data_IF_534638749094
#
_entry.id   IF_534638749094
#
_cell.length_a   1.000
_cell.length_b   1.000
_cell.length_c   1.000
_cell.angle_alpha   90.00
_cell.angle_beta   90.00
_cell.angle_gamma   90.00
#
_symmetry.space_group_name_H-M   'P 1'
#
loop_
_entity.id
_entity.type
_entity.pdbx_description
1 polymer ?
#
# COMPACT_ATOMS: atom_id res chain seq x y z
N UNK A 1 -49.34 29.26 -6.73
CA UNK A 1 -48.29 28.85 -7.47
C UNK A 1 -46.52 29.00 -6.95
N UNK A 2 -46.61 30.25 -6.74
CA UNK A 2 -44.84 31.07 -5.78
C UNK A 2 -44.99 30.15 -4.46
N UNK A 3 -45.73 29.76 -3.63
CA UNK A 3 -45.74 29.38 -2.68
C UNK A 3 -45.22 27.71 -2.59
N UNK A 4 -45.82 26.69 -3.52
CA UNK A 4 -45.65 25.87 -3.92
C UNK A 4 -43.93 25.52 -4.79
N UNK A 5 -43.81 26.40 -5.20
CA UNK A 5 -42.32 26.42 -5.83
C UNK A 5 -41.26 26.56 -4.68
N UNK A 6 -41.44 27.65 -3.61
CA UNK A 6 -40.52 27.99 -2.43
C UNK A 6 -40.87 27.24 -1.69
N UNK A 7 -41.68 26.20 -1.53
CA UNK A 7 -41.71 24.71 -0.92
C UNK A 7 -41.03 23.61 -1.16
N UNK A 8 -40.90 23.51 -2.62
CA UNK A 8 -39.62 22.60 -3.40
C UNK A 8 -38.78 22.64 -3.61
N UNK A 9 -38.81 24.18 -3.82
CA UNK A 9 -37.37 24.39 -3.38
C UNK A 9 -36.33 24.49 -2.17
N UNK A 10 -37.71 24.42 -0.95
CA UNK A 10 -36.97 23.91 0.34
C UNK A 10 -36.77 22.80 0.60
N UNK A 11 -37.56 22.13 0.16
CA UNK A 11 -37.23 20.27 0.09
C UNK A 11 -36.45 19.74 -0.53
N UNK A 12 -35.97 20.77 -1.63
CA UNK A 12 -34.63 19.93 -2.75
C UNK A 12 -33.57 20.67 -2.15
N UNK A 13 -33.26 21.71 -1.13
CA UNK A 13 -32.63 22.26 -0.37
C UNK A 13 -32.17 20.86 0.91
N UNK A 14 -33.50 20.62 1.34
CA UNK A 14 -33.31 19.56 2.33
C UNK A 14 -33.15 18.30 2.40
N UNK A 15 -33.28 17.90 1.22
CA UNK A 15 -32.80 16.99 0.34
C UNK A 15 -31.22 16.86 0.10
N UNK A 16 -30.58 17.65 0.08
CA UNK A 16 -29.22 17.89 -0.02
C UNK A 16 -28.55 17.86 1.04
N UNK A 17 -29.48 17.68 2.35
CA UNK A 17 -28.86 17.68 3.22
C UNK A 17 -28.40 16.44 3.83
N UNK A 18 -27.36 15.98 3.72
CA UNK A 18 -26.46 14.82 4.35
C UNK A 18 -26.52 13.08 3.11
N UNK A 19 -25.96 13.17 2.22
CA UNK A 19 -25.88 12.51 1.64
C UNK A 19 -24.94 12.01 2.40
N UNK A 20 -24.90 10.88 3.46
CA UNK A 20 -23.40 10.47 3.64
C UNK A 20 -22.61 9.39 2.46
N UNK A 21 -21.49 9.83 2.39
CA UNK A 21 -20.49 9.12 1.19
C UNK A 21 -19.51 8.71 1.92
N UNK A 22 -18.99 7.08 1.78
CA UNK A 22 -18.05 6.42 2.21
C UNK A 22 -17.43 5.78 1.32
N UNK A 23 -16.20 5.62 1.76
CA UNK A 23 -15.01 4.68 0.89
C UNK A 23 -14.30 4.28 1.88
N UNK A 24 -14.05 2.72 1.40
CA UNK A 24 -12.97 1.88 2.33
C UNK A 24 -11.63 1.73 1.46
N UNK A 25 -10.62 1.93 1.90
CA UNK A 25 -9.51 1.71 1.49
C UNK A 25 -8.49 0.87 2.30
N UNK A 26 -8.49 -0.11 1.61
CA UNK A 26 -7.34 -1.73 2.31
C UNK A 26 -5.80 -1.27 1.93
N UNK A 27 -4.91 -1.21 2.82
CA UNK A 27 -3.78 -1.00 2.78
C UNK A 27 -2.89 -2.52 3.26
N UNK A 28 -2.17 -2.64 2.09
CA UNK A 28 -0.96 -3.62 2.97
C UNK A 28 0.43 -3.34 2.17
N UNK A 29 1.14 -3.73 3.15
CA UNK A 29 3.03 -3.86 3.04
C UNK A 29 3.22 -4.33 1.99
N UNK A 30 4.62 -4.77 2.21
CA UNK A 30 5.57 -4.45 1.22
C UNK A 30 5.50 -6.20 0.23
N UNK A 31 4.99 -5.80 -1.29
CA UNK A 31 4.75 -6.96 -2.25
C UNK A 31 6.02 -7.34 -2.58
N UNK A 32 6.90 -8.29 -2.22
CA UNK A 32 8.53 -8.94 -2.88
C UNK A 32 8.39 -10.07 -3.37
N UNK A 33 9.05 -10.03 -3.91
CA UNK A 33 9.41 -11.22 -4.66
C UNK A 33 11.27 -12.07 -4.52
N UNK A 34 11.50 -13.06 -3.94
CA UNK A 34 12.84 -13.22 -3.47
C UNK A 34 12.77 -14.49 -4.54
N UNK A 35 14.14 -14.81 -4.71
CA UNK A 35 14.47 -15.84 -5.82
C UNK A 35 13.38 -17.39 -5.21
N UNK A 36 13.45 -17.54 -4.29
CA UNK A 36 12.33 -18.93 -3.80
C UNK A 36 11.34 -18.76 -4.39
N UNK A 37 10.50 -17.84 -4.14
CA UNK A 37 8.91 -16.95 -4.90
C UNK A 37 9.04 -17.38 -6.08
N UNK A 38 9.98 -16.82 -6.98
CA UNK A 38 10.23 -17.02 -8.36
C UNK A 38 10.24 -18.71 -8.86
N UNK A 39 11.50 -19.09 -7.76
CA UNK A 39 11.46 -20.91 -8.76
C UNK A 39 10.08 -21.42 -8.35
N UNK A 40 9.58 -21.04 -6.96
CA UNK A 40 8.16 -21.91 -6.57
C UNK A 40 6.96 -21.61 -7.53
N UNK A 41 6.62 -20.29 -8.43
CA UNK A 41 6.03 -20.15 -8.87
C UNK A 41 6.27 -20.97 -10.74
N UNK A 42 7.90 -20.94 -11.02
CA UNK A 42 8.23 -22.01 -12.01
C UNK A 42 7.07 -23.07 -12.73
N UNK A 43 6.82 -23.04 -13.79
CA UNK A 43 6.34 -24.43 -14.30
C UNK A 43 6.85 -24.93 -15.34
N UNK A 44 5.84 -26.02 -15.33
CA UNK A 44 7.22 -26.94 -16.74
C UNK A 44 6.83 -26.24 -17.59
N UNK A 45 6.25 -25.49 -18.56
CA UNK A 45 6.19 -24.77 -19.55
C UNK A 45 7.31 -23.74 -19.92
N UNK A 46 7.70 -23.26 -18.41
CA UNK A 46 8.36 -22.15 -18.16
C UNK A 46 7.73 -21.02 -17.98
N UNK A 47 6.38 -21.09 -18.22
CA UNK A 47 5.42 -19.70 -17.71
C UNK A 47 5.49 -19.76 -15.99
N UNK A 48 5.47 -18.83 -15.52
CA UNK A 48 4.86 -18.67 -13.73
C UNK A 48 3.56 -18.28 -13.92
N UNK A 49 3.01 -19.20 -12.19
CA UNK A 49 1.97 -19.13 -12.09
C UNK A 49 1.77 -18.61 -10.10
N UNK A 50 0.95 -17.41 -9.85
CA UNK A 50 1.38 -17.03 -8.93
C UNK A 50 0.00 -16.33 -8.38
N UNK A 51 -1.36 -17.16 -9.28
CA UNK A 51 -3.00 -16.97 -8.81
C UNK A 51 -2.65 -17.32 -7.18
N UNK A 52 -2.12 -18.84 -6.89
CA UNK A 52 -2.37 -19.11 -5.49
C UNK A 52 -1.79 -18.28 -4.48
N UNK A 53 -0.94 -17.05 -4.89
CA UNK A 53 -0.03 -16.48 -3.74
C UNK A 53 -1.34 -15.52 -2.90
N UNK A 54 -2.33 -15.08 -3.98
CA UNK A 54 -3.79 -14.30 -3.38
C UNK A 54 -5.21 -14.67 -2.75
N UNK A 55 -4.83 -16.42 -3.39
CA UNK A 55 -6.54 -17.26 -3.43
C UNK A 55 -7.17 -17.07 -2.19
N UNK A 56 -6.58 -16.97 -1.07
CA UNK A 56 -7.25 -16.99 0.42
C UNK A 56 -7.71 -15.33 0.62
N UNK A 57 -7.02 -14.63 0.30
CA UNK A 57 -7.08 -13.24 0.68
C UNK A 57 -8.09 -12.04 -0.65
N UNK A 58 -7.88 -12.52 -1.80
CA UNK A 58 -8.57 -12.33 -2.93
C UNK A 58 -9.84 -11.57 -2.25
N UNK A 59 -10.99 -12.23 -2.33
CA UNK A 59 -12.39 -11.80 -1.30
C UNK A 59 -11.89 -10.42 -0.44
N UNK A 60 -11.51 -10.40 0.38
CA UNK A 60 -10.74 -9.59 1.64
C UNK A 60 -10.58 -7.97 0.40
N UNK A 61 -9.19 -8.62 -0.22
CA UNK A 61 -8.82 -7.49 -1.02
C UNK A 61 -9.90 -6.44 -1.84
N UNK A 62 -10.72 -7.59 -2.94
CA UNK A 62 -11.82 -7.18 -3.40
C UNK A 62 -13.16 -6.23 -2.90
N UNK A 63 -13.25 -6.45 -1.42
CA UNK A 63 -14.45 -5.46 -0.71
C UNK A 63 -14.20 -4.16 -0.63
N UNK A 64 -12.59 -4.34 -0.56
CA UNK A 64 -12.45 -2.43 0.06
C UNK A 64 -12.97 -1.99 -1.79
N UNK A 65 -13.19 -0.57 -2.00
CA UNK A 65 -13.13 0.37 -2.89
C UNK A 65 -12.23 0.80 -3.62
N UNK A 66 -11.04 0.82 -2.90
CA UNK A 66 -9.65 0.87 -3.09
C UNK A 66 -8.47 0.19 -2.26
N UNK A 67 -7.61 -0.39 -2.96
CA UNK A 67 -6.78 -1.83 -2.72
C UNK A 67 -5.33 -0.98 -3.09
N UNK A 68 -4.55 -0.86 -1.65
CA UNK A 68 -2.91 -0.12 -2.05
C UNK A 68 -1.93 -1.37 -1.46
N UNK A 69 -0.80 -1.49 -2.21
CA UNK A 69 -0.05 -2.31 -2.39
C UNK A 69 1.50 -1.28 -2.17
N UNK A 70 2.21 -1.67 -1.48
CA UNK A 70 3.85 -1.75 -1.74
C UNK A 70 4.68 -2.52 -2.82
N UNK A 71 4.40 -1.93 -4.16
CA UNK A 71 5.41 -2.42 -4.71
C UNK A 71 7.06 -3.33 -4.77
N UNK A 72 7.75 -3.60 -3.59
CA UNK A 72 9.20 -3.48 -3.63
C UNK A 72 9.85 -4.90 -4.33
N UNK A 73 9.89 -4.42 -5.48
CA UNK A 73 10.05 -5.15 -6.16
C UNK A 73 10.30 -4.20 -7.61
N UNK A 74 11.17 -4.61 -8.88
CA UNK A 74 10.81 -4.09 -10.16
C UNK A 74 10.88 -5.09 -10.82
N UNK A 75 9.86 -5.22 -12.38
CA UNK A 75 9.34 -5.36 -13.81
C UNK A 75 10.52 -5.71 -14.64
N UNK A 76 12.00 -5.93 -14.01
CA UNK A 76 13.37 -5.41 -15.34
C UNK A 76 13.03 -6.27 -16.53
N UNK A 77 12.37 -7.33 -16.17
CA UNK A 77 12.53 -8.55 -17.76
C UNK A 77 13.68 -9.90 -17.30
N UNK A 78 13.76 -10.50 -17.94
CA UNK A 78 15.01 -11.66 -17.79
C UNK A 78 16.06 -11.22 -17.46
N UNK A 79 17.35 -11.67 -17.09
CA UNK A 79 16.82 -13.17 -16.17
C UNK A 79 16.41 -12.57 -15.27
N UNK A 80 14.68 -12.82 -14.45
CA UNK A 80 14.35 -12.77 -13.23
C UNK A 80 15.50 -12.88 -11.86
N UNK A 81 15.60 -12.43 -11.24
CA UNK A 81 16.17 -12.23 -9.95
C UNK A 81 15.50 -12.13 -8.52
N UNK A 82 15.63 -12.55 -7.53
CA UNK A 82 15.68 -11.81 -6.47
C UNK A 82 16.32 -10.95 -5.54
N UNK A 83 16.48 -11.17 -3.84
CA UNK A 83 17.51 -10.21 -3.82
C UNK A 83 18.67 -10.36 -3.99
N UNK A 84 19.80 -9.58 -3.82
CA UNK A 84 19.58 -7.86 -3.89
C UNK A 84 19.12 -7.01 -4.72
N UNK A 85 18.99 -7.51 -5.78
CA UNK A 85 18.21 -6.65 -7.29
C UNK A 85 17.25 -6.97 -7.82
N UNK A 86 15.87 -7.13 -7.35
CA UNK A 86 15.07 -7.69 -7.72
C UNK A 86 14.55 -7.49 -9.15
N UNK A 87 14.03 -8.51 -10.13
CA UNK A 87 13.36 -8.25 -10.84
C UNK A 87 12.35 -9.96 -10.76
N UNK A 88 11.19 -9.59 -11.45
CA UNK A 88 10.17 -10.58 -11.28
C UNK A 88 9.49 -10.88 -12.65
N UNK A 89 8.86 -11.97 -12.10
CA UNK A 89 8.42 -11.86 -13.37
C UNK A 89 7.32 -11.77 -14.05
N UNK A 90 6.50 -10.71 -14.99
CA UNK A 90 5.31 -10.05 -15.29
C UNK A 90 3.93 -11.06 -14.71
N UNK A 91 4.09 -12.12 -14.53
CA UNK A 91 2.92 -12.91 -14.01
C UNK A 91 2.50 -12.50 -12.43
N UNK A 92 3.83 -12.08 -11.76
CA UNK A 92 3.41 -11.58 -10.59
C UNK A 92 2.48 -10.29 -10.69
N UNK A 93 2.81 -8.99 -11.34
CA UNK A 93 1.84 -8.14 -11.74
C UNK A 93 0.21 -8.19 -12.47
N UNK A 94 0.32 -9.46 -12.61
CA UNK A 94 -0.86 -10.29 -13.62
C UNK A 94 -1.89 -10.68 -11.97
N UNK A 95 -1.35 -11.35 -11.03
CA UNK A 95 -1.64 -11.95 -10.08
C UNK A 95 -1.86 -10.44 -9.26
N UNK A 96 -1.55 -9.97 -8.98
CA UNK A 96 -1.83 -8.74 -8.07
C UNK A 96 -3.03 -7.67 -8.47
N UNK A 97 -3.10 -7.66 -10.00
CA UNK A 97 -3.98 -7.02 -10.72
C UNK A 97 -5.61 -7.83 -9.83
N UNK A 98 -4.86 -8.99 -10.38
CA UNK A 98 -6.23 -10.47 -10.31
C UNK A 98 -6.88 -10.46 -9.13
N UNK A 99 -5.95 -10.48 -8.29
CA UNK A 99 -6.22 -10.50 -6.31
C UNK A 99 -7.35 -8.81 -6.32
N UNK A 100 -7.39 -7.76 -7.05
CA UNK A 100 -8.02 -6.59 -6.98
C UNK A 100 -7.46 -5.31 -6.37
N UNK A 101 -5.81 -5.53 -6.65
CA UNK A 101 -5.54 -3.93 -6.23
C UNK A 101 -5.58 -3.24 -6.96
N UNK A 102 -5.66 -1.55 -6.74
CA UNK A 102 -5.75 -0.68 -7.95
C UNK A 102 -5.06 0.12 -7.91
N UNK A 103 -3.87 0.64 -6.69
CA UNK A 103 -2.60 1.29 -6.57
C UNK A 103 -1.47 0.97 -6.16
N UNK A 104 -0.54 1.09 -6.27
CA UNK A 104 1.02 0.76 -6.07
C UNK A 104 1.86 1.62 -5.94
N UNK A 105 2.42 1.89 -4.43
CA UNK A 105 3.25 2.38 -3.80
C UNK A 105 4.99 1.62 -4.51
N UNK A 106 5.37 3.07 -5.61
CA UNK A 106 6.70 2.39 -5.96
C UNK A 106 7.94 3.20 -5.60
N UNK A 107 7.80 4.18 -5.05
CA UNK A 107 8.95 4.66 -4.30
C UNK A 107 9.18 3.79 -3.27
N UNK A 108 10.51 3.25 -2.97
CA UNK A 108 11.33 2.41 -2.13
C UNK A 108 12.53 2.07 -2.57
N UNK A 109 13.35 1.31 -1.43
CA UNK A 109 14.62 0.89 -1.59
C UNK A 109 15.09 0.13 -2.69
N UNK A 110 14.29 -0.64 -3.49
CA UNK A 110 14.13 -1.40 -4.44
C UNK A 110 13.38 -0.51 -5.71
N UNK A 111 13.37 0.62 -5.73
CA UNK A 111 12.39 1.20 -6.82
C UNK A 111 14.05 1.05 -7.84
N UNK A 112 15.22 1.18 -7.48
CA UNK A 112 15.91 1.39 -8.94
C UNK A 112 17.06 0.16 -9.24
N UNK A 113 16.51 -1.21 -8.44
CA UNK A 113 17.36 -2.41 -8.54
C UNK A 113 17.59 -2.89 -10.16
N UNK A 114 16.82 -2.58 -10.78
CA UNK A 114 16.65 -2.89 -12.78
C UNK A 114 16.89 -1.40 -13.57
N UNK A 115 17.56 -0.58 -12.62
CA UNK A 115 18.46 1.11 -12.92
C UNK A 115 17.06 1.64 -13.62
N UNK A 116 16.91 2.61 -14.76
CA UNK A 116 16.54 2.98 -15.63
C UNK A 116 15.62 2.48 -16.15
N UNK A 117 15.81 1.59 -17.02
CA UNK A 117 14.95 0.58 -17.92
C UNK A 117 14.07 -0.26 -17.49
N UNK A 118 14.28 -0.56 -15.69
CA UNK A 118 13.55 -1.69 -15.16
C UNK A 118 12.44 -0.85 -14.22
N UNK A 119 12.94 0.46 -14.25
CA UNK A 119 11.59 1.54 -13.48
C UNK A 119 10.82 2.30 -14.55
N UNK A 120 11.18 2.16 -15.72
CA UNK A 120 10.27 2.79 -16.54
C UNK A 120 9.83 1.60 -17.26
N UNK A 121 9.96 0.71 -17.73
CA UNK A 121 9.27 -0.41 -17.78
C UNK A 121 8.41 -1.41 -16.59
N UNK A 122 8.73 -1.21 -15.32
CA UNK A 122 7.52 -1.45 -14.13
C UNK A 122 6.66 -0.71 -14.81
N UNK A 123 6.70 0.86 -14.65
CA UNK A 123 5.80 1.44 -14.88
C UNK A 123 4.78 1.45 -16.06
N UNK A 124 5.51 1.34 -17.20
CA UNK A 124 4.54 0.46 -18.20
C UNK A 124 3.82 -0.50 -17.93
N UNK A 125 4.48 -1.69 -17.47
CA UNK A 125 3.71 -2.76 -17.53
C UNK A 125 2.39 -2.60 -16.30
N UNK A 126 2.63 -1.66 -14.87
CA UNK A 126 1.48 -1.10 -14.32
C UNK A 126 0.16 -0.36 -14.94
N UNK A 127 0.63 0.66 -15.88
CA UNK A 127 -0.12 1.36 -16.56
C UNK A 127 -0.86 0.26 -17.57
N UNK A 128 -0.53 -0.64 -18.39
CA UNK A 128 -1.05 -1.37 -19.08
C UNK A 128 -1.69 -2.51 -18.42
N UNK A 129 -1.30 -3.24 -17.30
CA UNK A 129 -2.21 -3.70 -16.45
C UNK A 129 -3.70 -2.95 -15.84
N UNK A 130 -3.76 -1.26 -15.51
CA UNK A 130 -4.72 -0.98 -15.57
C UNK A 130 -5.04 -0.81 -14.15
N UNK A 131 -3.67 -0.48 -13.58
CA UNK A 131 -3.00 0.10 -12.34
C UNK A 131 -2.31 1.17 -12.16
N UNK A 132 -2.43 1.64 -10.83
CA UNK A 132 -1.94 3.00 -11.02
C UNK A 132 -0.73 3.08 -9.95
N UNK A 133 0.57 3.24 -10.62
CA UNK A 133 1.37 3.88 -9.72
C UNK A 133 1.31 5.13 -9.31
N UNK A 134 2.71 4.96 -8.04
CA UNK A 134 2.73 6.07 -7.21
C UNK A 134 4.34 6.77 -6.95
N UNK A 135 4.64 7.43 -6.46
CA UNK A 135 5.80 7.70 -6.19
C UNK A 135 7.39 7.85 -7.16
N UNK A 136 6.96 7.06 -8.28
CA UNK A 136 8.09 6.88 -9.36
C UNK A 136 7.90 7.13 -10.66
N UNK A 137 8.48 8.19 -11.59
CA UNK A 137 8.14 8.50 -12.18
C UNK A 137 9.45 8.76 -14.16
N UNK A 138 8.37 8.56 -15.19
CA UNK A 138 9.55 8.47 -16.14
C UNK A 138 10.61 9.88 -16.27
N UNK A 139 9.93 10.73 -15.93
CA UNK A 139 10.35 12.13 -16.17
C UNK A 139 9.28 12.69 -15.26
N UNK A 140 9.96 14.73 -15.16
CA UNK A 140 9.67 15.88 -14.80
C UNK A 140 7.51 15.83 -15.39
N UNK A 141 7.46 15.97 -16.80
CA UNK A 141 6.17 15.92 -17.00
C UNK A 141 5.17 15.02 -16.98
N UNK A 142 5.72 13.63 -16.86
CA UNK A 142 5.25 12.61 -16.14
C UNK A 142 4.81 12.59 -14.60
N UNK A 143 5.62 13.13 -13.94
CA UNK A 143 5.25 13.38 -12.59
C UNK A 143 4.66 15.07 -12.47
N UNK A 144 4.53 15.20 -12.79
CA UNK A 144 3.59 16.77 -12.83
C UNK A 144 2.23 16.30 -12.95
N UNK A 145 1.91 15.28 -14.23
CA UNK A 145 0.48 14.90 -14.67
C UNK A 145 -0.23 14.42 -13.85
N UNK A 146 0.90 13.28 -12.84
CA UNK A 146 0.58 12.06 -12.26
C UNK A 146 0.52 12.46 -10.48
N UNK A 147 1.12 13.56 -10.18
CA UNK A 147 1.33 13.03 -8.95
C UNK A 147 1.21 15.36 -8.43
N UNK A 148 0.66 14.99 -7.00
CA UNK A 148 0.19 13.96 -6.40
C UNK A 148 -1.44 13.21 -7.06
N UNK A 149 -1.14 11.79 -6.86
CA UNK A 149 -2.60 11.38 -7.35
C UNK A 149 -3.42 11.97 -6.54
N UNK A 150 -4.68 11.80 -7.29
CA UNK A 150 -5.81 12.20 -7.04
C UNK A 150 -6.98 10.99 -7.42
N UNK A 151 -7.48 10.59 -6.54
CA UNK A 151 -8.56 9.70 -6.74
C UNK A 151 -10.22 9.70 -6.54
N UNK A 152 -10.94 10.09 -7.35
CA UNK A 152 -12.18 10.28 -6.56
C UNK A 152 -12.93 8.59 -6.60
N UNK A 153 -13.72 8.53 -5.46
CA UNK A 153 -14.54 7.03 -5.51
C UNK A 153 -15.96 7.55 -4.45
N UNK A 154 -16.63 6.96 -4.58
CA UNK A 154 -18.27 7.51 -4.44
C UNK A 154 -17.78 8.78 -3.60
N UNK A 155 -17.71 9.64 -4.39
CA UNK A 155 -17.92 10.96 -4.49
C UNK A 155 -17.53 11.40 -3.28
N UNK A 156 -16.08 10.69 -2.35
CA UNK A 156 -14.50 11.15 -1.68
C UNK A 156 -13.41 11.10 -2.44
N UNK A 157 -13.00 12.66 -2.53
CA UNK A 157 -11.54 12.92 -3.14
C UNK A 157 -10.27 12.53 -2.50
N UNK A 158 -9.70 11.62 -2.90
CA UNK A 158 -8.83 11.21 -1.96
C UNK A 158 -7.44 11.82 -2.46
N UNK A 159 -6.55 12.34 -1.97
CA UNK A 159 -5.22 12.81 -2.66
C UNK A 159 -3.83 11.89 -1.84
N UNK A 160 -2.85 11.45 -2.18
CA UNK A 160 -1.83 10.35 -1.85
C UNK A 160 -0.52 10.88 -2.76
N UNK A 161 -0.06 11.24 -1.52
CA UNK A 161 1.91 11.15 -1.34
C UNK A 161 2.57 9.84 -1.08
N UNK A 162 3.51 9.74 -1.77
CA UNK A 162 4.53 8.55 -2.14
C UNK A 162 5.71 8.79 -2.11
N UNK A 163 6.43 8.39 -1.06
CA UNK A 163 7.94 8.91 -0.90
C UNK A 163 9.11 7.73 -0.21
N UNK A 164 10.48 7.67 -0.12
CA UNK A 164 11.13 6.54 -0.46
C UNK A 164 12.23 7.25 0.49
N UNK A 165 12.78 6.92 1.94
CA UNK A 165 14.04 7.01 2.43
C UNK A 165 15.47 7.35 1.65
N UNK A 166 15.43 6.34 -0.10
CA UNK A 166 16.07 5.54 -0.71
C UNK A 166 16.21 4.93 -1.13
N UNK A 167 17.18 4.65 -2.03
CA UNK A 167 17.02 3.64 -2.78
C UNK A 167 18.36 2.48 -3.20
N UNK A 168 18.72 2.14 -1.69
CA UNK A 168 19.93 1.37 -1.49
C UNK A 168 21.21 1.60 -2.56
N UNK A 169 21.29 3.13 -2.10
CA UNK A 169 22.97 3.60 -3.28
C UNK A 169 22.94 3.86 -4.49
N UNK A 170 21.99 3.14 -4.78
CA UNK A 170 21.66 3.44 -6.56
C UNK A 170 20.86 4.66 -6.79
N UNK A 171 22.41 5.50 -7.44
CA UNK A 171 21.80 6.93 -8.21
C UNK A 171 21.16 6.69 -8.81
N UNK A 172 20.27 7.61 -8.84
CA UNK A 172 19.15 7.80 -9.71
C UNK A 172 19.64 8.63 -10.95
N UNK A 173 19.40 7.80 -12.20
CA UNK A 173 19.73 8.48 -13.60
C UNK A 173 18.35 9.71 -14.15
N UNK A 174 18.72 10.57 -14.79
CA UNK A 174 17.72 11.34 -15.11
C UNK A 174 16.98 10.96 -16.49
N UNK A 175 15.91 11.34 -17.15
CA UNK A 175 14.78 11.94 -16.53
C UNK A 175 14.27 11.35 -15.30
N UNK A 176 14.27 10.00 -14.66
CA UNK A 176 13.58 9.57 -13.91
C UNK A 176 13.68 9.77 -12.82
N UNK A 177 12.50 9.79 -12.02
CA UNK A 177 12.44 10.38 -10.74
C UNK A 177 11.72 9.40 -10.00
N UNK A 178 12.00 9.97 -8.14
CA UNK A 178 11.70 8.44 -7.06
C UNK A 178 11.53 10.12 -6.22
N UNK A 179 10.20 10.00 -5.79
CA UNK A 179 9.75 10.74 -4.53
C UNK A 179 10.77 10.33 -3.54
N UNK A 180 11.39 12.03 -3.12
CA UNK A 180 12.19 11.38 -1.30
C UNK A 180 11.39 11.86 -0.15
N UNK A 181 11.93 11.71 0.71
CA UNK A 181 11.50 12.08 1.93
C UNK A 181 11.93 13.73 2.22
N UNK A 182 12.47 14.23 1.23
CA UNK A 182 13.26 15.66 1.57
C UNK A 182 11.98 16.38 2.14
N UNK A 183 12.29 17.28 3.34
CA UNK A 183 10.71 17.98 3.71
C UNK A 183 10.80 19.19 2.85
N UNK A 184 11.28 19.80 2.11
CA UNK A 184 11.63 20.74 0.62
C UNK A 184 10.22 20.39 -0.20
N UNK A 185 10.46 19.38 -0.28
CA UNK A 185 10.09 18.43 -1.24
C UNK A 185 8.49 17.93 -1.32
N UNK A 186 8.52 17.08 -0.31
CA UNK A 186 7.16 16.93 0.39
C UNK A 186 6.63 18.22 1.00
N UNK A 187 6.59 19.26 1.53
CA UNK A 187 5.77 20.46 2.30
C UNK A 187 5.74 21.36 0.40
N UNK A 188 6.13 21.34 -0.97
CA UNK A 188 6.44 21.51 -1.88
C UNK A 188 4.86 20.64 -2.70
N UNK A 189 5.19 19.28 -2.10
CA UNK A 189 3.85 17.88 -3.07
C UNK A 189 2.87 18.68 -1.76
N UNK A 190 2.55 18.61 -0.58
CA UNK A 190 1.37 18.90 0.21
C UNK A 190 0.58 20.28 -0.19
N UNK A 191 1.56 21.30 -0.30
CA UNK A 191 0.44 22.51 -0.86
C UNK A 191 0.07 21.75 -2.16
N UNK A 192 0.71 21.21 -3.35
CA UNK A 192 -0.27 21.14 -4.61
C UNK A 192 -1.10 20.46 -4.16
N UNK A 193 -0.61 19.21 -3.73
CA UNK A 193 -2.24 18.30 -3.23
C UNK A 193 -3.07 19.28 -2.44
N UNK A 194 -3.10 19.95 -1.71
CA UNK A 194 -3.83 20.65 -0.77
C UNK A 194 -4.81 21.51 -1.86
N UNK A 195 -4.23 22.11 -2.82
CA UNK A 195 -4.43 22.99 -3.77
C UNK A 195 -5.80 22.13 -5.00
N UNK A 196 -5.54 20.72 -4.96
CA UNK A 196 -6.60 20.05 -5.82
C UNK A 196 -7.28 20.06 -4.90
N UNK A 197 -7.60 20.46 -3.40
CA UNK A 197 -8.71 20.69 -2.69
C UNK A 197 -10.06 18.63 -2.09
N UNK A 198 -8.61 18.11 -1.86
CA UNK A 198 -9.18 16.84 -1.30
C UNK A 198 -9.86 16.84 -0.16
N UNK A 199 -10.79 15.74 -0.09
CA UNK A 199 -11.65 15.30 0.58
C UNK A 199 -10.34 14.70 1.98
N UNK A 200 -9.28 14.37 1.42
CA UNK A 200 -8.59 13.52 2.58
C UNK A 200 -7.20 13.70 1.55
N UNK A 201 -6.13 13.89 2.33
CA UNK A 201 -4.21 13.39 1.60
C UNK A 201 -4.06 12.46 2.64
N UNK A 202 -3.19 11.48 1.79
CA UNK A 202 -2.96 10.25 2.16
C UNK A 202 -1.11 10.35 2.13
N UNK A 203 -0.39 10.14 3.41
CA UNK A 203 0.88 10.09 2.76
C UNK A 203 1.31 8.50 2.92
N UNK A 204 1.98 7.88 1.54
CA UNK A 204 2.37 6.55 1.31
C UNK A 204 3.57 6.60 1.34
N UNK A 205 4.76 6.12 2.98
CA UNK A 205 6.20 6.32 3.33
C UNK A 205 6.74 4.92 3.45
N UNK A 206 7.69 5.22 2.64
CA UNK A 206 8.55 4.01 2.80
C UNK A 206 10.35 4.03 3.61
N UNK A 207 10.15 3.96 4.71
CA UNK A 207 10.47 4.64 5.89
C UNK A 207 11.00 3.90 7.15
N UNK A 208 12.34 4.27 8.26
CA UNK A 208 12.60 3.64 9.38
C UNK A 208 13.31 2.67 9.01
N UNK A 209 13.94 1.99 10.22
CA UNK A 209 14.76 0.74 10.47
C UNK A 209 14.15 -0.61 9.93
N UNK A 210 15.27 -0.87 9.68
CA UNK A 210 14.68 -2.86 8.87
C UNK A 210 14.72 -3.40 10.37
N UNK A 211 13.75 -4.19 10.63
CA UNK A 211 14.03 -5.27 11.58
C UNK A 211 13.23 -4.91 12.70
N UNK A 212 12.96 -3.52 13.02
CA UNK A 212 12.77 -2.39 14.07
C UNK A 212 11.26 -2.73 14.38
N UNK A 213 10.61 -3.19 15.25
CA UNK A 213 9.30 -3.14 15.64
C UNK A 213 8.84 -2.06 16.35
N UNK A 214 10.06 -1.20 16.97
CA UNK A 214 9.21 -0.12 17.38
C UNK A 214 9.87 1.44 16.52
N UNK A 215 9.05 2.31 15.91
CA UNK A 215 9.62 3.85 15.46
C UNK A 215 10.60 4.17 15.29
N UNK A 216 11.09 4.25 14.48
CA UNK A 216 12.41 5.41 15.04
C UNK A 216 12.15 6.95 15.44
N UNK A 217 12.93 7.08 15.84
CA UNK A 217 12.79 8.89 16.69
C UNK A 217 12.60 9.61 14.79
N UNK A 218 13.10 9.20 13.76
CA UNK A 218 13.13 10.15 12.38
C UNK A 218 11.52 9.61 12.15
N UNK A 219 10.90 8.44 12.16
CA UNK A 219 9.71 8.31 11.61
C UNK A 219 8.63 8.75 12.61
N UNK A 220 8.78 9.07 14.00
CA UNK A 220 7.78 9.87 15.00
C UNK A 220 8.01 11.35 14.53
N UNK A 221 8.86 11.70 14.14
CA UNK A 221 9.44 13.35 14.26
C UNK A 221 8.79 13.80 12.36
N UNK A 222 8.91 12.93 11.72
CA UNK A 222 8.20 13.12 10.21
C UNK A 222 6.93 12.60 10.25
N UNK A 223 6.10 11.93 10.80
CA UNK A 223 4.92 12.20 11.17
C UNK A 223 3.91 12.98 11.94
N UNK A 224 4.52 13.32 12.92
CA UNK A 224 4.29 14.74 13.66
C UNK A 224 4.27 15.89 12.57
N UNK A 225 5.47 16.15 12.10
CA UNK A 225 5.60 17.40 11.55
C UNK A 225 4.42 16.79 10.23
N UNK A 226 4.37 15.61 9.21
CA UNK A 226 3.40 15.84 8.13
C UNK A 226 1.61 16.02 8.70
N UNK A 227 1.41 15.51 9.97
CA UNK A 227 0.05 16.27 10.33
C UNK A 227 0.34 17.59 10.27
N UNK A 228 1.27 18.36 11.07
CA UNK A 228 1.49 19.28 11.35
C UNK A 228 1.13 20.02 9.82
N UNK A 229 2.09 19.83 8.60
CA UNK A 229 1.25 20.27 7.34
C UNK A 229 0.10 19.83 6.66
N UNK A 230 -0.87 18.96 7.56
CA UNK A 230 -1.94 18.89 6.90
C UNK A 230 -2.39 17.50 6.06
N UNK A 231 -0.96 16.54 6.50
CA UNK A 231 -1.38 15.03 6.05
C UNK A 231 -2.39 14.33 6.97
N UNK A 232 -3.80 13.76 6.71
CA UNK A 232 -4.73 13.10 7.20
C UNK A 232 -4.25 12.05 8.06
N UNK A 233 -3.92 11.09 6.69
CA UNK A 233 -3.43 9.90 7.16
C UNK A 233 -1.80 9.37 6.36
N UNK A 234 -1.67 8.18 7.50
CA UNK A 234 -0.16 8.35 7.03
C UNK A 234 0.15 6.53 7.30
N UNK A 235 0.85 6.10 6.16
CA UNK A 235 0.91 4.12 5.94
C UNK A 235 2.46 4.11 5.75
N UNK A 236 3.16 3.59 6.50
CA UNK A 236 4.50 3.32 6.34
C UNK A 236 4.89 1.75 5.97
N UNK A 237 5.67 1.36 5.48
CA UNK A 237 6.26 0.48 5.39
C UNK A 237 8.17 0.44 5.17
N UNK A 238 8.83 -0.67 4.81
CA UNK A 238 9.76 -0.63 4.79
C UNK A 238 10.68 -1.92 6.00
N UNK A 239 10.28 -1.51 7.42
CA UNK A 239 10.98 -2.33 8.63
C UNK A 239 10.55 -3.77 8.13
N UNK A 240 10.15 -4.04 7.41
CA UNK A 240 9.60 -5.96 6.96
C UNK A 240 9.08 -6.04 8.05
N UNK A 241 8.75 -5.67 9.07
CA UNK A 241 7.89 -6.45 10.43
C UNK A 241 6.83 -5.16 11.00
N UNK A 242 6.00 -6.14 11.50
CA UNK A 242 4.74 -4.87 11.64
C UNK A 242 5.34 -3.77 12.80
N UNK A 243 5.08 -2.19 12.81
CA UNK A 243 5.09 -1.48 13.87
C UNK A 243 3.90 -1.12 14.26
N UNK A 244 3.52 -0.21 15.18
CA UNK A 244 2.40 -0.21 16.12
C UNK A 244 1.54 0.77 15.13
N UNK A 245 0.30 0.81 14.91
CA UNK A 245 -0.84 1.58 14.87
C UNK A 245 -0.73 3.26 15.83
N UNK A 246 -0.59 4.69 15.26
CA UNK A 246 -0.88 4.95 16.77
C UNK A 246 -2.54 6.42 15.88
N UNK A 247 -3.27 6.60 16.80
CA UNK A 247 -4.33 7.36 16.56
C UNK A 247 -4.37 8.97 17.35
N UNK A 248 -4.19 9.66 16.45
CA UNK A 248 -3.84 11.16 17.02
C UNK A 248 -4.95 11.68 17.02
N UNK A 249 -5.58 12.40 18.28
CA UNK A 249 -6.96 13.25 17.54
C UNK A 249 -6.53 14.85 16.50
N UNK A 250 -7.30 14.40 16.06
CA UNK A 250 -7.69 15.87 14.98
C UNK A 250 -7.53 17.10 15.91
N UNK A 251 -6.80 18.40 15.60
CA UNK A 251 -7.26 19.28 16.71
C UNK A 251 -8.48 20.26 16.68
N UNK A 252 -9.03 20.36 15.33
CA UNK A 252 -10.03 20.91 14.86
C UNK A 252 -11.36 20.82 14.59
N UNK A 253 -11.11 18.86 14.75
CA UNK A 253 -12.71 18.26 13.98
C UNK A 253 -12.63 16.83 15.13
N UNK A 254 -13.84 16.45 15.59
CA UNK A 254 -13.93 15.61 16.11
C UNK A 254 -13.34 14.14 15.87
N UNK A 255 -12.47 13.81 15.36
CA UNK A 255 -11.63 12.70 14.16
C UNK A 255 -10.18 12.69 14.49
N UNK A 256 -9.77 11.33 14.20
CA UNK A 256 -8.59 11.22 14.08
C UNK A 256 -7.66 11.24 13.46
N UNK A 257 -6.29 11.41 13.64
CA UNK A 257 -5.44 11.02 12.22
C UNK A 257 -4.99 9.60 12.60
N UNK A 258 -4.87 8.80 11.17
CA UNK A 258 -4.16 7.43 11.48
C UNK A 258 -2.86 7.13 11.19
N UNK A 259 -1.55 6.77 11.99
CA UNK A 259 -0.49 6.64 11.46
C UNK A 259 0.02 5.56 11.67
N UNK A 260 -0.21 4.60 10.91
CA UNK A 260 0.08 2.83 10.66
C UNK A 260 1.96 2.89 10.30
N UNK A 261 2.83 3.14 11.44
CA UNK A 261 3.97 3.29 11.10
C UNK A 261 4.67 2.08 9.94
N UNK A 262 4.12 0.90 9.98
CA UNK A 262 4.66 -0.16 9.24
C UNK A 262 3.74 -1.09 9.03
N UNK A 263 3.64 -1.50 8.11
CA UNK A 263 2.53 -2.87 7.96
C UNK A 263 3.46 -4.43 7.54
N UNK A 264 4.53 -4.26 7.59
CA UNK A 264 5.37 -5.19 7.57
C UNK A 264 5.40 -5.83 5.91
N UNK A 265 5.91 -7.01 5.94
CA UNK A 265 5.81 -7.92 4.56
C UNK A 265 4.09 -7.95 4.29
N UNK A 266 3.76 -7.91 3.10
CA UNK A 266 2.70 -8.98 3.03
C UNK A 266 2.95 -9.81 2.36
N UNK A 267 3.93 -10.08 1.34
CA UNK A 267 4.12 -11.42 0.68
C UNK A 267 6.03 -11.48 0.57
N UNK A 268 6.50 -12.26 1.16
CA UNK A 268 8.41 -12.32 1.02
C UNK A 268 8.59 -13.65 0.97
N UNK A 269 10.28 -13.97 1.19
CA UNK A 269 10.65 -15.04 1.79
C UNK A 269 11.56 -14.70 2.43
N UNK A 270 11.13 -13.42 3.74
CA UNK A 270 12.19 -13.23 4.57
C UNK A 270 12.32 -13.92 5.96
N UNK A 271 13.58 -14.60 6.56
CA UNK A 271 13.61 -15.70 7.47
C UNK A 271 13.62 -14.80 8.63
N UNK A 272 13.48 -13.96 8.85
CA UNK A 272 13.61 -13.28 10.24
C UNK A 272 12.89 -13.24 11.02
N UNK A 273 12.74 -12.67 12.07
CA UNK A 273 11.74 -12.92 13.26
C UNK A 273 10.67 -11.85 12.77
N UNK A 274 8.87 -12.40 12.99
CA UNK A 274 8.23 -10.97 12.68
C UNK A 274 8.19 -10.98 11.36
N UNK A 275 8.93 -11.21 10.02
CA UNK A 275 8.98 -10.90 8.71
C UNK A 275 8.23 -12.01 7.65
N UNK A 276 7.77 -13.15 8.46
CA UNK A 276 6.45 -13.83 7.41
C UNK A 276 5.05 -13.67 8.05
N UNK A 277 4.81 -12.18 8.89
CA UNK A 277 3.58 -11.99 9.12
C UNK A 277 3.58 -10.30 8.93
N UNK A 278 2.55 -10.10 8.17
CA UNK A 278 1.86 -8.67 7.62
C UNK A 278 0.90 -8.47 8.28
N UNK A 279 0.37 -7.12 8.47
CA UNK A 279 -0.81 -6.23 8.58
C UNK A 279 -1.54 -5.84 7.38
N UNK A 280 -2.71 -6.10 7.41
CA UNK A 280 -4.09 -5.64 6.60
C UNK A 280 -4.22 -4.28 7.04
N UNK A 281 -4.98 -3.59 6.87
CA UNK A 281 -5.26 -1.78 7.58
C UNK A 281 -6.28 -1.46 6.54
N UNK A 282 -7.59 -1.33 7.13
CA UNK A 282 -8.59 -1.25 6.50
C UNK A 282 -9.13 0.05 6.87
N UNK A 283 -9.21 1.41 5.72
CA UNK A 283 -9.59 2.71 6.48
C UNK A 283 -11.15 3.26 6.18
N UNK A 284 -11.81 3.55 6.91
CA UNK A 284 -13.07 3.56 5.93
C UNK A 284 -13.29 5.71 6.19
N UNK A 285 -13.34 6.05 5.73
CA UNK A 285 -13.50 7.63 5.50
C UNK A 285 -14.89 7.78 4.96
N UNK A 286 -15.89 8.65 6.07
CA UNK A 286 -17.27 9.07 5.55
C UNK A 286 -17.04 10.93 5.37
N UNK A 287 -17.49 10.81 3.98
CA UNK A 287 -17.75 12.98 4.44
C UNK A 287 -19.42 12.85 4.28
N UNK A 288 -19.76 13.87 5.56
CA UNK A 288 -20.45 14.40 5.32
C UNK A 288 -20.98 16.16 4.79
N UNK A 289 -21.60 16.60 3.97
CA UNK A 289 -21.27 17.85 3.16
C UNK A 289 -19.61 18.24 3.29
N UNK A 290 -19.12 18.40 3.66
CA UNK A 290 -18.07 19.30 3.08
C UNK A 290 -16.67 19.07 4.21
N UNK A 291 -17.16 17.89 5.19
CA UNK A 291 -16.82 17.48 6.24
C UNK A 291 -16.10 15.96 6.23
N UNK A 292 -14.99 15.32 5.98
CA UNK A 292 -14.36 13.92 5.75
C UNK A 292 -13.73 13.70 7.27
N UNK A 293 -14.31 12.21 7.33
CA UNK A 293 -13.66 12.06 9.00
C UNK A 293 -13.17 10.46 8.61
N UNK A 294 -12.61 9.84 9.57
CA UNK A 294 -11.87 8.86 9.81
C UNK A 294 -13.48 7.93 10.37
N UNK A 295 -14.23 7.14 10.13
CA UNK A 295 -15.10 6.93 10.35
C UNK A 295 -14.58 5.22 11.39
N UNK A 296 -13.93 4.24 10.84
CA UNK A 296 -13.29 3.23 11.42
C UNK A 296 -11.78 3.01 10.63
N UNK A 297 -10.90 2.36 11.36
CA UNK A 297 -9.39 1.99 11.22
C UNK A 297 -9.63 0.26 12.18
N UNK A 298 -9.77 -0.75 11.30
CA UNK A 298 -9.73 -1.54 11.71
C UNK A 298 -8.73 -2.92 10.76
N UNK A 299 -8.13 -3.33 11.45
CA UNK A 299 -6.44 -4.13 10.74
C UNK A 299 -6.57 -5.73 11.58
N UNK A 300 -5.98 -6.74 10.76
CA UNK A 300 -5.85 -8.05 10.89
C UNK A 300 -4.87 -8.71 10.50
N UNK A 301 -4.30 -9.15 10.44
CA UNK A 301 -2.87 -10.12 10.47
C UNK A 301 -2.94 -11.01 9.16
N UNK A 302 -2.16 -11.16 8.47
CA UNK A 302 -1.80 -12.28 7.66
C UNK A 302 -0.55 -12.75 7.29
N UNK A 303 -0.24 -14.19 7.25
CA UNK A 303 0.55 -15.38 7.09
C UNK A 303 1.11 -15.55 5.70
N UNK A 304 2.84 -15.26 6.03
CA UNK A 304 2.96 -16.09 4.31
C UNK A 304 3.63 -17.17 4.48
N UNK A 305 2.90 -18.14 3.86
CA UNK A 305 3.52 -19.66 3.80
C UNK A 305 4.30 -19.44 2.79
N UNK A 306 5.27 -19.82 3.30
CA UNK A 306 6.68 -20.85 2.28
C UNK A 306 6.18 -21.68 1.34
N UNK A 307 6.60 -22.14 0.77
CA UNK A 307 6.62 -23.12 -0.39
C UNK A 307 7.21 -24.51 0.77
N UNK A 308 8.17 -24.29 1.11
CA UNK A 308 8.56 -25.62 2.35
C UNK A 308 7.58 -25.72 3.06
N UNK A 309 7.25 -25.08 3.82
CA UNK A 309 5.49 -25.47 4.90
C UNK A 309 4.58 -25.95 4.21
N UNK A 310 4.22 -25.67 3.04
CA UNK A 310 2.96 -25.70 2.24
C UNK A 310 3.05 -27.40 1.52
N UNK A 311 2.17 -27.97 1.26
CA UNK A 311 1.89 -29.49 0.80
C UNK A 311 1.88 -29.44 -0.82
N UNK A 312 1.78 -27.69 -1.02
CA UNK A 312 1.56 -27.72 -2.42
C UNK A 312 2.60 -27.10 -3.16
N UNK A 313 3.83 -26.92 -2.59
CA UNK A 313 4.78 -26.45 -2.61
C UNK A 313 4.82 -25.11 -3.14
N UNK A 314 4.18 -24.06 -3.10
CA UNK A 314 3.99 -23.24 -3.29
C UNK A 314 4.10 -22.06 -1.94
N UNK A 315 4.56 -20.75 -2.26
CA UNK A 315 3.64 -19.55 -1.43
C UNK A 315 2.27 -19.13 -1.77
N UNK A 316 1.88 -18.43 -0.35
CA UNK A 316 0.22 -17.98 -0.35
C UNK A 316 0.28 -17.20 0.78
N UNK A 317 -0.59 -16.29 0.81
CA UNK A 317 -0.89 -16.02 1.86
C UNK A 317 -2.47 -16.36 2.94
N UNK A 318 -1.90 -16.47 4.00
CA UNK A 318 -3.19 -16.96 4.90
C UNK A 318 -3.58 -16.26 6.11
N UNK A 319 -4.88 -15.74 5.83
CA UNK A 319 -5.61 -14.96 6.87
C UNK A 319 -5.53 -15.22 8.14
N UNK A 320 -5.34 -14.88 9.45
CA UNK A 320 -4.74 -15.22 10.96
C UNK A 320 -5.69 -16.19 11.11
N UNK A 321 -7.03 -15.68 10.71
CA UNK A 321 -8.36 -16.46 11.05
C UNK A 321 -8.89 -17.75 10.57
N UNK A 322 -7.91 -18.03 9.47
CA UNK A 322 -8.17 -19.32 8.48
C UNK A 322 -7.07 -20.41 8.94
N UNK A 323 -7.89 -21.30 8.91
CA UNK A 323 -6.77 -22.37 8.91
C UNK A 323 -6.52 -23.56 7.79
N UNK A 324 -6.08 -23.40 6.43
CA UNK A 324 -5.94 -23.96 5.85
C UNK A 324 -5.92 -25.83 6.28
N UNK A 325 -6.47 -26.83 5.96
CA UNK A 325 -6.77 -28.19 5.79
C UNK A 325 -5.22 -28.31 5.28
N UNK A 326 -4.75 -27.80 3.81
CA UNK A 326 -3.82 -28.01 3.72
C UNK A 326 -2.16 -28.19 3.80
N UNK A 327 -2.31 -27.16 4.90
CA UNK A 327 -0.89 -27.27 5.41
C UNK A 327 -0.47 -28.40 6.33
N UNK A 328 1.11 -28.05 6.02
CA UNK A 328 1.58 -29.55 6.81
C UNK A 328 1.94 -29.05 8.64
N UNK A 329 1.81 -30.46 8.90
CA UNK A 329 2.11 -30.26 10.84
C UNK A 329 2.71 -29.31 11.02
N UNK A 330 4.24 -29.17 10.49
CA UNK A 330 5.37 -27.82 10.78
C UNK A 330 4.96 -26.58 10.23
N UNK A 331 3.94 -26.90 8.88
CA UNK A 331 3.52 -25.06 8.66
C UNK A 331 2.06 -24.78 9.69
N UNK A 332 1.75 -25.41 10.23
CA UNK A 332 0.40 -25.06 11.12
C UNK A 332 1.27 -24.62 12.34
N UNK A 333 2.15 -25.23 13.32
CA UNK A 333 3.52 -24.87 14.15
C UNK A 333 3.80 -23.72 14.22
N UNK A 334 3.98 -23.59 12.67
CA UNK A 334 5.27 -22.16 12.47
C UNK A 334 3.96 -21.02 12.25
N UNK A 335 2.92 -21.22 11.67
CA UNK A 335 1.70 -20.22 11.27
C UNK A 335 1.08 -19.93 12.92
N UNK A 336 0.95 -20.52 13.84
CA UNK A 336 0.39 -20.17 15.17
C UNK A 336 1.78 -19.59 15.80
N UNK A 337 2.94 -20.13 15.64
CA UNK A 337 4.08 -19.31 16.37
C UNK A 337 4.05 -18.03 16.15
N UNK A 338 4.14 -17.76 14.53
CA UNK A 338 4.50 -16.53 13.57
C UNK A 338 2.76 -15.68 14.67
N UNK A 339 1.41 -15.98 14.25
CA UNK A 339 0.65 -15.08 14.62
C UNK A 339 0.75 -14.57 16.16
N UNK A 340 1.11 -16.07 17.21
CA UNK A 340 0.93 -15.48 18.65
C UNK A 340 2.38 -14.55 19.00
N UNK A 341 3.07 -14.33 18.76
CA UNK A 341 4.27 -13.20 18.42
C UNK A 341 3.89 -11.93 17.94
N UNK A 342 2.93 -11.58 17.36
CA UNK A 342 2.70 -10.44 16.79
C UNK A 342 1.48 -10.56 17.86
N UNK A 343 0.91 -11.03 18.92
CA UNK A 343 -0.09 -10.61 19.87
C UNK A 343 0.72 -10.10 20.97
N UNK A 344 1.69 -10.52 21.37
CA UNK A 344 2.61 -9.93 22.55
C UNK A 344 3.13 -7.98 22.03
#
# INVERSE_FOLDING_TARGET
MKAILAILLSLLSLLSYGQRQQVSLLFVGDLMQHQAQIDAALQADSSYDYDHCFALVKDDIQRADLAIGNFETTLGGKPYKGYPQFSSPDEYLHAIKEAGFDILSTANNHSLDRRRKGLERTLTLIDSAGLTAVGTYRDALDRQERYPLLVEKNGVRIAFLCATYGTNGIGITAPNIVNSLDREELAADIRVARAMKPDALIALLHWGNEYQREPSEEQLDLAQWLIGQGVDHIIGSHPHVIQPIARIPHTEYPTQHAVVYSLGNYISNMSIAHGDVGLVVELVLEKVGTTTRLKSLDSHHVWTERATLSRTGKFRLIPADTIPIDLTSYGHFRMKQALELERQ
#
